data_IF_477089099610
#
_entry.id   IF_477089099610
#
_cell.length_a   1.000
_cell.length_b   1.000
_cell.length_c   1.000
_cell.angle_alpha   90.00
_cell.angle_beta   90.00
_cell.angle_gamma   90.00
#
_symmetry.space_group_name_H-M   'P 1'
#
loop_
_entity.id
_entity.type
_entity.pdbx_description
1 polymer ?
#
# COMPACT_ATOMS: atom_id res chain seq x y z
N UNK A 1 -8.76 -11.31 8.76
CA UNK A 1 -7.72 -12.78 9.53
C UNK A 1 -6.09 -12.42 9.44
N UNK A 2 -5.53 -12.41 9.93
CA UNK A 2 -3.92 -12.66 9.71
C UNK A 2 -3.42 -13.44 10.61
N UNK A 3 -1.89 -14.15 10.63
CA UNK A 3 -1.15 -15.03 11.14
C UNK A 3 -1.20 -14.93 13.02
N UNK A 4 -0.83 -13.52 13.19
CA UNK A 4 -1.41 -12.84 14.38
C UNK A 4 -2.73 -13.21 15.11
N UNK A 5 -3.45 -12.57 14.45
CA UNK A 5 -5.13 -13.24 14.60
C UNK A 5 -5.86 -14.80 15.11
N UNK A 6 -4.97 -15.59 14.22
CA UNK A 6 -5.38 -16.68 14.36
C UNK A 6 -4.32 -17.53 15.27
N UNK A 7 -3.33 -17.37 15.37
CA UNK A 7 -2.51 -17.67 16.68
C UNK A 7 -3.46 -17.82 17.94
N UNK A 8 -3.96 -16.31 18.13
CA UNK A 8 -4.24 -16.42 19.32
C UNK A 8 -6.02 -16.94 19.37
N UNK A 9 -6.88 -17.29 18.10
CA UNK A 9 -7.92 -17.41 18.14
C UNK A 9 -7.44 -19.35 18.45
N UNK A 10 -6.71 -19.79 17.99
CA UNK A 10 -6.14 -21.09 18.66
C UNK A 10 -5.53 -21.60 20.11
N UNK A 11 -5.12 -20.14 20.59
CA UNK A 11 -4.94 -20.18 22.41
C UNK A 11 -5.80 -19.81 22.80
N UNK A 12 -7.14 -19.40 22.30
CA UNK A 12 -7.88 -18.98 22.52
C UNK A 12 -8.39 -20.50 23.32
N UNK A 13 -9.05 -21.16 22.40
CA UNK A 13 -9.27 -22.59 21.91
C UNK A 13 -8.49 -23.26 23.42
N UNK A 14 -7.40 -23.66 23.19
CA UNK A 14 -6.22 -24.21 24.25
C UNK A 14 -6.38 -23.79 25.65
N UNK A 15 -6.55 -22.71 25.65
CA UNK A 15 -7.38 -21.99 26.93
C UNK A 15 -8.64 -22.10 27.84
N UNK A 16 -9.79 -22.78 26.28
CA UNK A 16 -10.78 -22.66 26.64
C UNK A 16 -11.83 -21.75 27.11
N UNK A 17 -10.90 -20.58 26.55
CA UNK A 17 -12.08 -19.08 26.25
C UNK A 17 -12.63 -19.32 24.82
N UNK A 18 -12.71 -20.19 23.81
CA UNK A 18 -13.59 -20.52 22.76
C UNK A 18 -13.77 -22.21 22.45
N UNK A 19 -14.73 -22.59 22.12
CA UNK A 19 -14.93 -23.73 22.02
C UNK A 19 -14.12 -23.85 20.47
N UNK A 20 -13.51 -25.48 20.41
CA UNK A 20 -13.10 -26.01 18.91
C UNK A 20 -14.81 -25.44 18.29
N UNK A 21 -15.43 -25.64 18.59
CA UNK A 21 -16.51 -25.46 17.34
C UNK A 21 -17.14 -24.36 16.72
N UNK A 22 -16.75 -23.03 17.90
CA UNK A 22 -16.71 -21.90 17.64
C UNK A 22 -15.61 -21.37 17.07
N UNK A 23 -14.30 -21.70 16.83
CA UNK A 23 -13.42 -21.37 16.68
C UNK A 23 -13.48 -21.93 14.31
N UNK A 24 -14.14 -23.07 14.60
CA UNK A 24 -14.54 -23.60 13.26
C UNK A 24 -15.74 -22.70 12.82
N UNK A 25 -16.57 -22.54 12.74
CA UNK A 25 -17.74 -21.97 12.58
C UNK A 25 -17.04 -20.36 12.33
N UNK A 26 -16.21 -19.51 13.02
CA UNK A 26 -15.45 -18.97 12.45
C UNK A 26 -14.83 -18.21 11.26
N UNK A 27 -13.95 -19.58 11.09
CA UNK A 27 -12.97 -19.93 9.99
C UNK A 27 -13.55 -20.25 8.89
N UNK A 28 -15.08 -20.70 9.01
CA UNK A 28 -15.65 -21.31 8.15
C UNK A 28 -16.84 -19.48 7.54
N UNK A 29 -16.89 -18.96 7.98
CA UNK A 29 -16.96 -17.19 8.08
C UNK A 29 -16.30 -16.15 7.12
N UNK A 30 -14.97 -16.60 7.82
CA UNK A 30 -13.61 -15.63 7.26
C UNK A 30 -12.76 -15.79 6.24
N UNK A 31 -13.23 -17.09 5.41
CA UNK A 31 -12.75 -16.99 3.77
C UNK A 31 -13.27 -15.66 2.82
N UNK A 32 -14.18 -15.64 3.40
CA UNK A 32 -15.19 -14.22 2.67
C UNK A 32 -16.48 -14.62 3.30
N UNK A 33 -16.90 -12.91 3.18
CA UNK A 33 -18.24 -11.98 3.75
C UNK A 33 -18.93 -11.90 2.40
N UNK A 34 -20.10 -12.31 2.07
CA UNK A 34 -20.73 -12.32 0.82
C UNK A 34 -22.21 -10.96 1.26
N UNK A 35 -21.80 -9.76 0.89
CA UNK A 35 -22.64 -8.86 1.44
C UNK A 35 -23.46 -8.48 -0.16
N UNK A 36 -24.02 -9.20 -1.10
CA UNK A 36 -24.53 -9.66 -2.04
C UNK A 36 -24.01 -8.71 -3.29
N UNK A 37 -23.31 -7.66 -2.79
CA UNK A 37 -23.26 -6.87 -4.24
C UNK A 37 -21.42 -7.05 -4.17
N UNK A 38 -20.63 -7.58 -3.02
CA UNK A 38 -19.32 -7.43 -2.82
C UNK A 38 -18.95 -9.09 -2.10
N UNK A 39 -18.15 -9.36 -2.77
CA UNK A 39 -17.34 -10.75 -1.69
C UNK A 39 -15.96 -10.27 -1.19
N UNK A 40 -16.01 -10.00 -0.02
CA UNK A 40 -15.07 -9.35 1.25
C UNK A 40 -14.16 -10.26 1.88
N UNK A 41 -13.07 -10.27 1.23
CA UNK A 41 -11.78 -11.78 1.33
C UNK A 41 -11.30 -10.98 2.46
N UNK A 42 -11.83 -11.72 3.86
CA UNK A 42 -10.78 -11.49 5.55
C UNK A 42 -9.41 -12.62 5.45
N UNK A 43 -9.52 -13.13 4.75
CA UNK A 43 -7.75 -13.85 4.48
C UNK A 43 -7.06 -13.70 3.79
N UNK A 44 -6.91 -12.67 3.05
CA UNK A 44 -6.20 -12.08 2.16
C UNK A 44 -4.59 -11.68 2.88
N UNK A 45 -4.85 -11.53 4.15
CA UNK A 45 -3.86 -11.04 5.12
C UNK A 45 -3.23 -12.48 5.51
N UNK A 46 -4.01 -13.58 5.36
CA UNK A 46 -2.97 -14.98 6.13
C UNK A 46 -2.33 -15.32 5.10
N UNK A 47 -2.94 -15.32 3.86
CA UNK A 47 -2.15 -15.54 2.48
C UNK A 47 -0.86 -14.74 1.73
N UNK A 48 -1.32 -13.43 1.86
CA UNK A 48 0.00 -12.42 1.13
C UNK A 48 0.20 -11.50 1.84
N UNK A 49 0.29 -11.97 2.89
CA UNK A 49 0.81 -10.40 4.31
C UNK A 49 0.10 -9.11 3.95
N UNK A 50 -0.72 -9.09 3.57
CA UNK A 50 -1.31 -7.97 2.59
C UNK A 50 -2.58 -7.82 3.30
N UNK A 51 -3.57 -6.90 3.86
CA UNK A 51 -4.84 -6.95 4.25
C UNK A 51 -5.78 -6.37 2.95
N UNK A 52 -6.55 -6.49 3.15
CA UNK A 52 -7.62 -6.15 1.96
C UNK A 52 -7.91 -4.83 1.91
N UNK A 53 -8.02 -3.97 1.00
CA UNK A 53 -8.38 -2.87 0.39
C UNK A 53 -9.53 -2.50 -0.37
N UNK A 54 -10.26 -1.78 -0.10
CA UNK A 54 -11.66 -1.26 -0.63
C UNK A 54 -11.24 -0.23 -1.99
N UNK A 55 -11.17 -0.35 -3.04
CA UNK A 55 -10.89 0.33 -4.07
C UNK A 55 -12.37 0.85 -4.07
N UNK A 56 -12.53 2.72 -3.75
CA UNK A 56 -13.61 3.31 -4.31
C UNK A 56 -14.29 3.29 -5.77
N UNK A 57 -13.44 3.88 -6.49
CA UNK A 57 -13.83 4.56 -7.91
C UNK A 57 -14.97 3.62 -8.56
N UNK A 58 -15.97 3.77 -9.02
CA UNK A 58 -17.13 2.66 -9.49
C UNK A 58 -18.10 2.28 -8.26
N UNK A 59 -17.90 2.35 -7.44
CA UNK A 59 -18.29 2.14 -5.87
C UNK A 59 -19.62 3.36 -5.33
N UNK A 60 -20.36 3.04 -5.15
CA UNK A 60 -21.25 4.13 -4.04
C UNK A 60 -20.78 3.99 -2.66
N UNK A 61 -20.98 4.96 -2.33
CA UNK A 61 -20.82 5.69 -1.14
C UNK A 61 -21.35 4.37 0.01
N UNK A 62 -22.60 4.21 -0.65
CA UNK A 62 -22.84 3.12 0.84
C UNK A 62 -22.45 1.74 0.84
N UNK A 63 -22.27 1.28 -0.45
CA UNK A 63 -21.26 0.60 -0.91
C UNK A 63 -19.77 -0.08 -0.16
N UNK A 64 -19.03 1.18 -0.46
CA UNK A 64 -17.56 1.92 0.24
C UNK A 64 -17.89 1.65 1.68
N UNK A 65 -18.92 2.51 2.28
CA UNK A 65 -19.06 2.31 4.31
C UNK A 65 -19.33 0.63 4.32
N UNK A 66 -20.79 0.14 3.67
CA UNK A 66 -21.04 -1.43 4.07
C UNK A 66 -19.12 -2.34 3.98
N UNK A 67 -18.35 -2.17 3.17
CA UNK A 67 -17.10 -3.19 2.99
C UNK A 67 -16.20 -2.70 4.26
N UNK A 68 -16.57 -1.31 4.17
CA UNK A 68 -14.97 -1.13 5.19
C UNK A 68 -15.66 -1.56 6.72
N UNK A 69 -17.05 -1.29 6.90
CA UNK A 69 -17.83 -1.88 8.04
C UNK A 69 -17.38 -3.11 8.61
N UNK A 70 -17.73 -4.12 7.20
CA UNK A 70 -17.34 -5.17 7.11
C UNK A 70 -15.92 -5.89 7.69
N UNK A 71 -15.23 -5.08 6.95
CA UNK A 71 -13.58 -5.37 7.40
C UNK A 71 -13.53 -5.04 8.84
N UNK A 72 -14.06 -4.25 9.41
CA UNK A 72 -13.86 -3.80 10.58
C UNK A 72 -14.17 -4.33 11.59
N UNK A 73 -15.43 -5.52 11.24
CA UNK A 73 -16.10 -6.09 12.23
C UNK A 73 -15.46 -7.09 12.86
N UNK A 74 -14.32 -7.58 12.15
CA UNK A 74 -13.42 -9.08 12.48
C UNK A 74 -11.63 -8.67 12.78
N UNK A 75 -11.09 -8.99 13.67
CA UNK A 75 -9.97 -8.42 13.85
C UNK A 75 -8.35 -8.75 12.94
N UNK A 76 -7.87 -7.96 12.42
CA UNK A 76 -6.74 -8.41 11.49
C UNK A 76 -6.25 -7.02 10.84
N UNK A 77 -5.54 -6.75 9.61
CA UNK A 77 -4.58 -6.04 9.73
C UNK A 77 -5.15 -4.75 9.59
N UNK A 78 -4.65 -3.46 8.54
CA UNK A 78 -5.58 -2.85 7.97
C UNK A 78 -6.36 -2.54 7.53
N UNK A 79 -7.46 -1.63 7.42
CA UNK A 79 -8.47 -1.72 6.81
C UNK A 79 -7.75 -0.16 5.81
N UNK A 80 -7.91 0.18 4.49
CA UNK A 80 -8.08 0.96 4.03
C UNK A 80 -9.03 1.24 2.76
N UNK A 81 -9.29 2.79 2.64
CA UNK A 81 -10.11 2.73 1.77
C UNK A 81 -9.86 3.97 0.52
N UNK A 82 -9.57 3.39 -0.74
CA UNK A 82 -8.37 3.86 -1.60
C UNK A 82 -9.41 4.91 -2.71
N UNK A 83 -8.20 6.32 -3.03
CA UNK A 83 -9.27 7.05 -4.08
C UNK A 83 -10.68 7.42 -3.63
N UNK A 84 -10.86 7.69 -3.10
CA UNK A 84 -12.38 7.88 -2.23
C UNK A 84 -12.76 9.24 -2.24
N UNK A 85 -13.72 9.49 -3.09
CA UNK A 85 -14.27 10.77 -3.29
C UNK A 85 -14.89 11.10 -1.95
N UNK A 86 -15.21 12.77 -1.84
CA UNK A 86 -15.94 13.39 -0.59
C UNK A 86 -16.87 12.35 0.50
N UNK A 87 -17.96 12.15 -0.30
CA UNK A 87 -19.06 11.52 -0.40
C UNK A 87 -18.71 10.05 0.34
N UNK A 88 -18.06 9.63 -0.19
CA UNK A 88 -17.66 7.69 -0.13
C UNK A 88 -17.06 8.05 1.39
N UNK A 89 -15.68 9.18 1.48
CA UNK A 89 -15.13 9.05 2.65
C UNK A 89 -15.97 9.52 3.79
N UNK A 90 -16.97 10.26 3.70
CA UNK A 90 -17.57 10.55 4.89
C UNK A 90 -18.74 9.51 5.02
N UNK A 91 -19.04 8.61 4.28
CA UNK A 91 -20.23 7.98 4.41
C UNK A 91 -19.40 6.79 5.34
N UNK A 92 -18.09 6.45 4.59
CA UNK A 92 -17.25 5.48 5.72
C UNK A 92 -16.93 5.82 6.97
N UNK A 93 -16.23 6.99 6.98
CA UNK A 93 -16.06 7.41 8.21
C UNK A 93 -17.39 7.56 9.24
N UNK A 94 -18.63 8.10 9.15
CA UNK A 94 -19.60 7.96 9.56
C UNK A 94 -19.84 6.67 9.76
N UNK A 95 -19.79 5.64 9.15
CA UNK A 95 -20.33 4.21 9.29
C UNK A 95 -19.37 3.67 10.43
N UNK A 96 -17.84 4.18 9.86
CA UNK A 96 -16.68 3.93 10.72
C UNK A 96 -15.57 4.57 11.54
N UNK A 97 -16.38 5.33 12.67
CA UNK A 97 -15.38 6.08 13.20
C UNK A 97 -13.73 5.99 13.51
N UNK A 98 -13.18 7.00 13.37
CA UNK A 98 -11.43 6.76 14.18
C UNK A 98 -10.39 6.53 13.13
N UNK A 99 -11.04 6.58 11.19
CA UNK A 99 -10.16 6.22 10.21
C UNK A 99 -9.36 8.00 9.61
N UNK A 100 -8.02 7.79 9.81
CA UNK A 100 -7.10 8.88 8.93
C UNK A 100 -7.21 9.09 8.06
N UNK A 101 -7.99 10.20 7.24
CA UNK A 101 -7.92 10.79 6.15
C UNK A 101 -6.40 10.99 5.44
N UNK A 102 -5.94 10.66 4.27
CA UNK A 102 -4.81 11.95 3.56
C UNK A 102 -5.27 11.35 2.45
N UNK A 103 -5.68 12.80 1.66
CA UNK A 103 -5.88 12.52 0.49
C UNK A 103 -7.31 12.32 0.35
N UNK A 104 -7.39 11.26 -0.61
CA UNK A 104 -7.85 10.32 -1.28
C UNK A 104 -8.02 9.00 -0.42
N UNK A 105 -7.43 8.83 0.54
CA UNK A 105 -7.04 7.92 1.00
C UNK A 105 -7.87 7.99 2.80
N UNK A 106 -8.04 6.83 3.16
CA UNK A 106 -8.61 6.34 4.45
C UNK A 106 -8.17 5.40 4.99
N UNK A 107 -7.48 5.52 6.58
CA UNK A 107 -6.74 4.27 6.72
C UNK A 107 -7.49 3.96 8.45
N UNK A 108 -7.51 2.69 8.43
CA UNK A 108 -7.97 2.08 10.07
C UNK A 108 -7.03 1.58 10.50
N UNK A 109 -6.74 0.97 11.48
CA UNK A 109 -5.74 0.19 12.57
C UNK A 109 -4.79 -0.41 11.95
N UNK A 110 -3.74 1.08 11.33
CA UNK A 110 -2.72 0.92 11.35
C UNK A 110 -1.44 0.24 11.76
N UNK A 111 -0.58 -0.44 11.55
CA UNK A 111 0.26 -1.34 12.10
C UNK A 111 1.12 -0.96 13.10
N UNK A 112 1.85 -1.43 13.56
CA UNK A 112 2.81 -1.16 14.25
C UNK A 112 4.06 -0.71 13.77
N UNK A 113 4.68 0.44 14.58
CA UNK A 113 5.59 1.11 13.87
C UNK A 113 6.65 0.36 13.11
N UNK A 114 7.28 0.75 12.22
CA UNK A 114 8.94 0.00 11.53
C UNK A 114 9.87 0.43 11.16
N UNK A 115 10.96 -0.03 11.78
CA UNK A 115 12.29 0.50 11.31
C UNK A 115 12.49 0.21 10.08
N UNK A 116 12.36 0.38 9.18
CA UNK A 116 12.94 0.21 7.68
C UNK A 116 12.45 1.24 7.19
N UNK A 117 13.56 2.43 6.89
CA UNK A 117 13.25 3.84 5.83
C UNK A 117 12.88 3.15 4.37
N UNK A 118 11.93 3.91 4.09
CA UNK A 118 11.72 3.65 2.99
C UNK A 118 10.97 5.27 2.32
N UNK A 119 11.54 5.59 1.29
CA UNK A 119 11.78 6.70 0.58
C UNK A 119 10.26 6.20 -0.22
N UNK A 120 9.57 7.73 -0.60
CA UNK A 120 8.66 8.01 -1.77
C UNK A 120 9.18 8.79 -2.81
N UNK A 121 9.48 8.65 -3.69
CA UNK A 121 9.88 10.23 -4.56
C UNK A 121 9.05 10.60 -6.07
N UNK A 122 8.77 12.13 -5.88
CA UNK A 122 7.73 12.01 -7.32
C UNK A 122 8.92 12.76 -7.95
N UNK A 123 8.42 13.11 -9.28
CA UNK A 123 8.65 14.10 -9.98
C UNK A 123 8.02 15.38 -9.84
N UNK A 124 6.78 15.49 -9.95
CA UNK A 124 6.42 16.70 -9.86
C UNK A 124 5.25 16.70 -8.66
N UNK A 125 4.89 17.41 -8.25
CA UNK A 125 3.36 17.92 -8.03
C UNK A 125 2.28 17.30 -8.36
N UNK A 126 2.18 17.22 -9.79
CA UNK A 126 0.92 16.48 -10.30
C UNK A 126 0.73 14.90 -10.25
N UNK A 127 1.98 14.39 -9.73
CA UNK A 127 2.10 12.89 -9.09
C UNK A 127 1.67 12.99 -7.06
N UNK A 128 1.38 14.26 -6.68
CA UNK A 128 1.12 13.81 -5.20
C UNK A 128 -0.07 12.90 -5.04
N UNK A 129 -1.40 13.09 -5.66
CA UNK A 129 -2.11 12.16 -5.49
C UNK A 129 -2.09 10.70 -5.01
N UNK A 130 -1.12 10.43 -6.22
CA UNK A 130 -0.50 8.54 -6.65
C UNK A 130 0.44 8.68 -5.25
N UNK A 131 1.08 9.59 -4.77
CA UNK A 131 2.20 9.73 -3.97
C UNK A 131 1.41 9.48 -2.10
N UNK A 132 0.26 10.36 -2.03
CA UNK A 132 -0.73 10.46 -0.46
C UNK A 132 -1.28 8.73 -1.11
N UNK A 133 -1.88 8.47 -1.73
CA UNK A 133 -2.31 7.00 -1.95
C UNK A 133 -1.18 5.85 -1.14
N UNK A 134 -0.19 6.00 -1.87
CA UNK A 134 1.76 5.25 -1.60
C UNK A 134 1.81 5.39 0.03
N UNK A 135 2.06 6.65 0.18
CA UNK A 135 2.73 6.75 1.91
C UNK A 135 1.50 6.49 2.50
N UNK A 136 0.25 6.80 2.57
CA UNK A 136 -0.67 6.25 3.55
C UNK A 136 -0.86 4.81 3.33
N UNK A 137 -0.88 4.28 2.37
CA UNK A 137 -1.03 2.80 2.84
C UNK A 137 0.47 2.19 2.98
N UNK A 138 1.50 2.88 2.83
CA UNK A 138 2.59 2.47 3.61
C UNK A 138 2.85 2.76 4.97
N UNK A 139 1.78 3.64 5.60
CA UNK A 139 1.87 4.40 7.05
C UNK A 139 0.98 2.94 7.72
N UNK A 140 -0.22 2.47 6.83
CA UNK A 140 -0.92 1.44 7.66
C UNK A 140 -0.60 0.02 7.31
N UNK A 141 0.59 -0.17 7.14
CA UNK A 141 1.52 -1.41 7.55
C UNK A 141 2.36 -0.76 8.60
N UNK A 142 2.47 0.20 9.00
CA UNK A 142 3.60 0.31 9.63
C UNK A 142 4.84 1.38 9.75
N UNK A 143 5.16 1.51 8.43
CA UNK A 143 6.17 2.47 7.81
C UNK A 143 6.35 3.66 7.95
N UNK A 144 7.40 4.90 8.53
CA UNK A 144 6.77 6.44 8.32
C UNK A 144 7.91 6.63 6.92
N UNK A 145 7.02 6.79 5.92
CA UNK A 145 8.11 7.19 4.61
C UNK A 145 8.23 8.70 4.75
N UNK A 146 9.71 8.58 4.29
CA UNK A 146 10.59 9.74 3.78
C UNK A 146 9.80 10.42 2.83
N UNK A 147 9.90 11.69 2.54
CA UNK A 147 9.04 11.98 0.78
C UNK A 147 9.91 12.93 -0.06
N UNK A 148 10.44 12.98 -0.99
CA UNK A 148 10.91 13.17 -1.77
C UNK A 148 10.11 13.84 -2.84
N UNK A 149 9.59 15.47 -2.75
CA UNK A 149 9.06 15.37 -4.73
C UNK A 149 9.84 16.81 -5.07
N UNK A 150 8.90 17.02 -6.62
CA UNK A 150 9.21 17.81 -7.31
C UNK A 150 10.67 17.74 -7.41
N UNK A 151 11.27 16.50 -7.59
CA UNK A 151 12.62 16.41 -8.17
C UNK A 151 13.07 15.44 -9.69
N UNK A 152 11.93 16.08 -10.20
CA UNK A 152 11.81 15.63 -11.62
C UNK A 152 13.22 15.87 -12.43
N UNK A 153 13.58 14.77 -13.63
CA UNK A 153 14.83 15.15 -14.16
C UNK A 153 15.07 16.32 -15.06
N UNK A 154 13.97 17.03 -15.41
CA UNK A 154 14.62 18.47 -15.96
C UNK A 154 14.94 19.38 -14.91
N UNK A 155 14.84 19.06 -13.26
CA UNK A 155 15.25 19.69 -12.27
C UNK A 155 16.57 18.74 -11.52
N UNK A 156 17.07 18.04 -12.55
CA UNK A 156 17.65 16.33 -11.28
C UNK A 156 18.77 16.95 -10.32
N UNK A 157 18.88 18.27 -11.02
CA UNK A 157 20.23 18.80 -9.02
C UNK A 157 19.33 18.75 -7.80
N UNK A 158 17.55 18.86 -8.09
CA UNK A 158 16.96 19.04 -6.51
C UNK A 158 17.02 17.43 -5.90
N UNK A 159 17.23 16.62 -6.89
CA UNK A 159 17.35 15.00 -6.57
C UNK A 159 18.50 15.22 -5.88
N UNK A 160 19.92 15.77 -5.97
CA UNK A 160 20.75 15.83 -6.18
C UNK A 160 21.30 16.34 -4.82
N UNK A 161 20.46 17.02 -4.39
CA UNK A 161 20.56 17.81 -2.92
C UNK A 161 20.28 16.95 -1.67
N UNK A 162 19.72 15.66 -1.89
CA UNK A 162 18.83 14.42 -0.89
C UNK A 162 19.18 13.07 -1.47
N UNK A 163 20.46 13.12 -2.28
CA UNK A 163 20.72 11.93 -2.61
C UNK A 163 21.07 10.70 -1.55
N UNK A 164 21.25 11.32 -0.34
CA UNK A 164 21.60 10.21 0.20
C UNK A 164 20.21 9.94 0.84
N UNK A 165 19.48 10.39 0.90
CA UNK A 165 18.14 9.77 1.56
C UNK A 165 17.47 8.90 0.41
N UNK A 166 17.93 8.53 -0.51
CA UNK A 166 17.84 7.38 -1.18
C UNK A 166 18.88 6.70 -1.32
N UNK A 167 19.82 6.71 -1.38
CA UNK A 167 20.95 5.68 -1.45
C UNK A 167 20.74 4.88 0.04
N UNK A 168 20.56 5.71 1.08
CA UNK A 168 20.52 4.82 2.28
C UNK A 168 19.03 4.19 2.52
N UNK A 169 17.78 4.09 1.70
CA UNK A 169 16.57 3.77 1.72
C UNK A 169 16.52 2.60 1.53
N UNK A 170 15.71 1.34 2.68
CA UNK A 170 15.63 -0.18 2.56
C UNK A 170 15.21 -0.16 1.43
N UNK A 171 14.09 0.61 0.95
CA UNK A 171 13.52 0.60 -0.71
C UNK A 171 12.60 1.93 -0.72
N UNK A 172 12.81 2.11 -2.67
CA UNK A 172 12.31 3.22 -2.80
C UNK A 172 11.12 3.13 -3.86
N UNK A 173 10.24 4.20 -3.47
CA UNK A 173 9.13 3.87 -4.28
C UNK A 173 9.10 5.34 -5.06
N UNK A 174 9.18 4.92 -6.61
CA UNK A 174 9.06 6.68 -7.70
C UNK A 174 8.14 6.34 -8.24
N UNK A 175 7.62 7.28 -8.32
CA UNK A 175 6.42 7.85 -8.60
C UNK A 175 6.53 8.90 -9.61
N UNK A 176 5.99 8.57 -10.99
CA UNK A 176 6.46 9.66 -12.29
C UNK A 176 5.82 9.30 -13.66
N UNK A 177 5.19 10.62 -13.77
CA UNK A 177 4.71 10.49 -15.46
C UNK A 177 5.62 11.10 -16.32
N UNK A 178 5.10 12.04 -17.15
CA UNK A 178 5.89 12.08 -18.37
C UNK A 178 6.71 11.00 -19.17
N UNK A 179 7.56 10.78 -19.47
CA UNK A 179 8.22 9.85 -20.04
C UNK A 179 9.00 8.82 -18.60
N UNK A 180 8.64 9.04 -17.65
CA UNK A 180 9.20 7.90 -16.51
C UNK A 180 10.56 8.02 -15.83
N UNK A 181 11.19 8.96 -16.81
CA UNK A 181 13.10 9.03 -16.73
C UNK A 181 13.36 8.91 -15.30
N UNK A 182 12.41 9.49 -14.14
CA UNK A 182 13.22 9.06 -12.20
C UNK A 182 13.43 7.93 -12.15
N UNK A 183 12.65 6.66 -12.73
CA UNK A 183 12.47 5.54 -11.86
C UNK A 183 14.35 4.89 -12.72
N UNK A 184 14.40 5.33 -13.27
CA UNK A 184 15.70 4.90 -14.41
C UNK A 184 17.13 5.63 -13.32
N UNK A 185 17.03 6.77 -13.07
CA UNK A 185 17.34 7.74 -12.41
C UNK A 185 18.12 7.00 -11.51
N UNK A 186 16.99 6.88 -10.54
CA UNK A 186 16.65 6.39 -8.84
C UNK A 186 17.62 4.91 -8.87
N UNK A 187 17.05 4.10 -10.14
CA UNK A 187 17.86 2.63 -9.71
C UNK A 187 19.01 2.99 -10.19
N UNK A 188 19.36 3.75 -10.79
CA UNK A 188 21.25 4.00 -10.58
C UNK A 188 21.62 4.40 -9.43
N UNK A 189 21.02 5.12 -8.34
CA UNK A 189 21.69 5.82 -6.92
C UNK A 189 21.72 4.70 -6.32
N UNK A 190 20.62 3.79 -5.81
CA UNK A 190 20.22 3.11 -4.97
C UNK A 190 20.67 1.49 -5.26
N UNK A 191 21.11 0.66 -3.98
CA UNK A 191 21.41 -0.78 -4.53
C UNK A 191 19.56 -1.37 -3.57
N UNK A 192 18.61 -0.61 -3.38
CA UNK A 192 17.56 -1.19 -2.31
C UNK A 192 16.76 -1.58 -3.60
N UNK A 193 15.67 -2.00 -3.50
CA UNK A 193 14.61 -2.41 -4.73
C UNK A 193 13.46 -1.32 -4.80
N UNK A 194 13.56 -0.92 -6.18
CA UNK A 194 12.92 0.22 -6.34
C UNK A 194 11.41 -0.26 -7.38
N UNK A 195 10.50 0.23 -6.34
CA UNK A 195 9.37 0.12 -6.93
C UNK A 195 8.54 1.61 -8.26
N UNK A 196 8.59 1.34 -9.23
CA UNK A 196 8.19 2.37 -10.08
C UNK A 196 6.43 2.36 -10.55
N UNK A 197 6.00 3.62 -10.18
CA UNK A 197 4.77 3.94 -10.42
C UNK A 197 4.33 4.96 -11.29
N UNK A 198 4.37 4.77 -12.86
CA UNK A 198 3.77 4.89 -13.85
C UNK A 198 2.90 6.24 -13.31
N UNK A 199 2.28 7.34 -13.49
CA UNK A 199 0.88 8.27 -13.41
C UNK A 199 0.68 8.72 -14.36
N UNK A 200 -0.85 8.53 -14.45
CA UNK A 200 -1.39 8.78 -16.01
C UNK A 200 -1.57 10.59 -16.29
N UNK A 201 -0.55 11.39 -15.24
CA UNK A 201 -0.15 12.71 -15.40
C UNK A 201 1.42 12.99 -16.98
N UNK A 202 0.56 14.08 -17.33
CA UNK A 202 1.49 14.73 -18.58
C UNK A 202 0.61 15.21 -19.81
N UNK A 203 1.56 15.52 -20.38
CA UNK A 203 1.09 16.68 -21.59
C UNK A 203 0.85 15.85 -22.72
N UNK A 204 0.39 15.81 -23.90
CA UNK A 204 0.61 14.93 -25.42
C UNK A 204 1.00 13.54 -25.34
N UNK A 205 2.35 13.38 -25.83
CA UNK A 205 2.52 11.78 -25.81
C UNK A 205 2.80 11.68 -24.43
N UNK A 206 2.57 11.53 -23.36
CA UNK A 206 1.82 10.62 -22.12
C UNK A 206 1.68 9.54 -22.36
N UNK A 207 0.31 10.05 -23.34
CA UNK A 207 -0.76 8.65 -23.59
C UNK A 207 -1.37 8.31 -22.47
N UNK A 208 -1.62 9.33 -21.28
CA UNK A 208 -2.52 8.79 -20.10
C UNK A 208 -1.82 7.52 -19.12
N UNK A 209 -0.33 8.22 -18.97
CA UNK A 209 0.82 7.18 -18.84
C UNK A 209 1.34 5.85 -18.85
N UNK A 210 0.83 5.69 -20.27
CA UNK A 210 1.61 4.22 -21.11
C UNK A 210 2.90 4.59 -21.16
N UNK A 211 3.05 6.01 -21.51
CA UNK A 211 4.59 6.34 -22.32
C UNK A 211 5.83 6.39 -20.92
N UNK A 212 5.08 6.96 -19.85
CA UNK A 212 5.37 6.59 -18.11
C UNK A 212 5.90 5.06 -18.24
N UNK A 213 5.02 4.58 -18.17
CA UNK A 213 4.72 2.93 -18.27
C UNK A 213 6.04 2.16 -19.12
N UNK A 214 5.77 2.49 -20.15
CA UNK A 214 6.84 2.05 -21.42
C UNK A 214 8.23 2.08 -20.73
N UNK A 215 8.24 3.66 -20.93
CA UNK A 215 9.75 3.97 -20.50
C UNK A 215 10.62 2.89 -18.90
N UNK A 216 9.74 2.97 -18.24
CA UNK A 216 10.02 2.51 -17.11
C UNK A 216 10.14 0.95 -17.06
N UNK A 217 9.74 0.31 -17.61
CA UNK A 217 9.45 -1.10 -18.40
C UNK A 217 10.63 -0.63 -19.21
N UNK A 218 11.39 -0.50 -19.90
CA UNK A 218 12.51 -0.02 -21.13
C UNK A 218 13.65 0.22 -20.18
N UNK A 219 13.86 0.57 -18.95
CA UNK A 219 14.87 1.12 -18.29
C UNK A 219 15.88 -0.01 -17.90
N UNK A 220 17.05 0.49 -18.33
CA UNK A 220 18.42 -0.11 -18.11
C UNK A 220 18.91 -0.57 -16.44
N UNK A 221 18.19 -0.14 -15.87
CA UNK A 221 18.70 -0.26 -14.15
C UNK A 221 18.24 -1.00 -13.70
N UNK A 222 18.89 -2.15 -13.36
CA UNK A 222 18.59 -3.37 -13.36
C UNK A 222 17.71 -3.77 -11.75
N UNK A 223 16.31 -4.47 -12.02
CA UNK A 223 15.95 -4.78 -11.20
C UNK A 223 14.51 -3.85 -10.45
N UNK A 224 14.43 -2.58 -11.36
CA UNK A 224 13.28 -1.48 -11.44
C UNK A 224 11.79 -2.40 -11.16
N UNK A 225 11.68 -2.61 -10.81
CA UNK A 225 9.77 -3.18 -10.75
C UNK A 225 8.71 -1.98 -10.96
N UNK A 226 8.22 -2.06 -12.17
CA UNK A 226 7.33 -1.47 -12.27
C UNK A 226 5.61 -2.13 -12.08
N UNK A 227 4.64 -1.06 -11.19
CA UNK A 227 3.30 -1.31 -11.00
C UNK A 227 2.27 -0.97 -12.29
N UNK A 228 1.00 -1.41 -12.08
CA UNK A 228 -0.27 -0.44 -12.76
C UNK A 228 -0.05 0.86 -12.86
N UNK A 229 -0.62 1.77 -14.09
CA UNK A 229 -0.50 3.18 -13.63
C UNK A 229 -1.99 4.02 -12.65
N UNK A 230 -0.91 4.55 -12.02
CA UNK A 230 -1.73 5.43 -10.83
C UNK A 230 -1.43 4.52 -9.87
N UNK A 231 -1.41 3.35 -9.76
CA UNK A 231 -1.12 2.47 -8.88
C UNK A 231 -0.33 2.57 -7.14
N UNK A 232 -0.48 4.12 -6.55
CA UNK A 232 0.57 3.65 -5.47
C UNK A 232 -0.10 2.56 -4.33
N UNK A 233 -1.23 2.66 -4.20
CA UNK A 233 -1.57 1.39 -2.90
C UNK A 233 -0.93 0.20 -3.41
N UNK A 234 -0.34 -0.59 -5.09
CA UNK A 234 -0.04 -1.45 -5.37
C UNK A 234 1.67 -1.63 -4.78
N UNK A 235 2.28 -0.41 -5.24
CA UNK A 235 3.97 -0.10 -5.15
C UNK A 235 4.02 -0.16 -3.33
N UNK A 236 3.41 0.36 -2.67
CA UNK A 236 3.47 0.48 -1.28
C UNK A 236 2.85 -1.06 -0.84
N UNK A 237 2.31 -1.98 -1.47
CA UNK A 237 2.01 -3.06 -0.53
C UNK A 237 3.39 -4.27 -1.48
N UNK A 238 3.86 -4.09 -2.72
CA UNK A 238 4.79 -4.46 -3.19
C UNK A 238 6.30 -4.52 -2.38
N UNK A 239 6.37 -2.69 -1.78
CA UNK A 239 7.47 -3.09 -0.59
C UNK A 239 7.60 -3.59 0.85
N UNK A 240 6.17 -3.39 1.10
CA UNK A 240 5.58 -4.18 2.58
C UNK A 240 6.13 -5.73 2.91
N UNK A 241 6.05 -6.38 1.26
CA UNK A 241 6.07 -7.58 0.77
C UNK A 241 7.42 -7.92 0.91
N UNK A 242 8.26 -7.10 0.25
CA UNK A 242 9.53 -7.20 -0.36
C UNK A 242 10.62 -7.30 1.17
N UNK A 243 10.16 -6.20 2.21
CA UNK A 243 10.39 -6.05 3.80
C UNK A 243 10.28 -6.96 4.63
N UNK A 244 9.19 -7.66 4.66
CA UNK A 244 8.49 -8.95 5.40
C UNK A 244 9.51 -9.89 4.98
N UNK A 245 10.34 -10.27 4.07
CA UNK A 245 10.61 -11.48 3.73
C UNK A 245 12.16 -11.20 4.28
N UNK A 246 12.54 -10.14 4.48
CA UNK A 246 13.64 -9.55 5.30
C UNK A 246 13.95 -9.64 6.71
N UNK A 247 13.04 -9.16 7.07
CA UNK A 247 12.41 -9.44 8.89
C UNK A 247 12.30 -11.19 9.44
N UNK A 248 11.57 -11.78 8.44
CA UNK A 248 11.24 -12.73 8.77
C UNK A 248 12.62 -13.83 8.83
N UNK A 249 13.93 -13.44 7.96
CA UNK A 249 15.02 -13.71 7.83
C UNK A 249 15.70 -13.90 9.02
N UNK A 250 15.60 -12.48 9.41
CA UNK A 250 16.48 -11.95 10.48
C UNK A 250 15.81 -12.56 11.98
N UNK A 251 14.93 -12.75 12.02
CA UNK A 251 14.20 -13.82 13.28
C UNK A 251 14.75 -14.81 13.55
N UNK A 252 14.63 -15.62 12.10
CA UNK A 252 15.22 -16.99 12.35
C UNK A 252 16.37 -17.19 12.11
N UNK A 253 17.47 -16.17 11.96
CA UNK A 253 18.83 -16.17 12.01
C UNK A 253 19.45 -15.86 13.69
N UNK A 254 18.88 -15.28 14.50
CA UNK A 254 18.53 -14.77 15.71
C UNK A 254 17.96 -15.65 16.87
N UNK A 255 17.06 -16.93 16.08
CA UNK A 255 16.37 -18.22 17.62
C UNK A 255 17.51 -18.91 17.09
#
# INVERSE_FOLDING_TARGET
MDEAALRRLLDDVRLGATSADDAVQRLRRLPFADLGFARVDHHRGLRQGVAEAVYAPGKTAAQCAAVVAELLSEPGGPVLLTRAGPEQIEASTLAAPGGRVTGTTVVWRAGASRPEAVTVVTAGTADLPVADECAATLAAYGFDPARLTDVGVAGLHRLLVDVDLVAEAHAVVVIAGMEGALASVVGGITAAPVVAVPTSVGRGAGLEGVTALLGMLASCAAGVTVVGIDNGFGAACAVARILDVRARDRERHHA
#
